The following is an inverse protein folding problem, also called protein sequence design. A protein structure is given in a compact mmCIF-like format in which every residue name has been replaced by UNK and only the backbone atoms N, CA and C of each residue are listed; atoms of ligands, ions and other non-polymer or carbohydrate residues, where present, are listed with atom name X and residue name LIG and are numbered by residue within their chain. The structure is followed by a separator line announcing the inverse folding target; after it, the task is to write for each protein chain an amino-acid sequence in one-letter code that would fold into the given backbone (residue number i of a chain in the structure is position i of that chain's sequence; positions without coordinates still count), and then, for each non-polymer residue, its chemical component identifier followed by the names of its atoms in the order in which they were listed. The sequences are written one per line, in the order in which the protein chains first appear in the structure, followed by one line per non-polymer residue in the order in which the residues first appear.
data_IF_331061003940
#
_entry.id   IF_331061003940
#
_cell.length_a   1.000
_cell.length_b   1.000
_cell.length_c   1.000
_cell.angle_alpha   90.00
_cell.angle_beta   90.00
_cell.angle_gamma   90.00
#
_symmetry.space_group_name_H-M   'P 1'
#
loop_
_entity.id
_entity.type
_entity.pdbx_description
1 polymer ?
#
# COMPACT_ATOMS: atom_id res chain seq x y z
N UNK A 1 -31.64 21.70 -3.71
CA UNK A 1 -31.27 20.50 -4.47
C UNK A 1 -31.00 19.70 -3.64
N UNK A 2 -31.80 18.91 -3.91
CA UNK A 2 -31.95 17.13 -3.19
C UNK A 2 -30.50 16.73 -3.66
N UNK A 3 -29.83 16.23 -3.04
CA UNK A 3 -28.51 15.48 -3.13
C UNK A 3 -29.15 13.96 -2.63
N UNK A 4 -30.43 13.68 -2.38
CA UNK A 4 -30.57 11.85 -2.72
C UNK A 4 -30.03 11.44 -4.05
N UNK A 5 -29.06 11.44 -4.03
CA UNK A 5 -28.50 10.78 -5.17
C UNK A 5 -28.67 9.27 -5.06
N UNK A 6 -29.17 8.59 -5.59
CA UNK A 6 -29.15 7.01 -6.29
C UNK A 6 -28.33 6.47 -5.46
N UNK A 7 -28.47 6.10 -4.38
CA UNK A 7 -27.21 4.56 -4.18
C UNK A 7 -26.48 4.29 -4.93
N UNK A 8 -27.22 3.40 -6.00
CA UNK A 8 -26.40 2.89 -7.06
C UNK A 8 -25.57 4.07 -7.63
N UNK A 9 -25.99 5.07 -7.88
CA UNK A 9 -25.20 5.73 -8.29
C UNK A 9 -23.69 6.48 -7.67
N UNK A 10 -23.68 5.77 -6.26
CA UNK A 10 -22.36 6.26 -5.75
C UNK A 10 -21.46 5.13 -5.84
N UNK A 11 -19.92 5.22 -5.39
CA UNK A 11 -19.23 3.98 -5.07
C UNK A 11 -18.72 4.16 -3.51
N UNK A 12 -19.07 3.72 -3.11
CA UNK A 12 -18.21 3.75 -1.11
C UNK A 12 -17.05 2.74 -1.69
N UNK A 13 -16.13 3.70 -0.71
CA UNK A 13 -14.45 3.03 -0.66
C UNK A 13 -14.12 3.04 0.70
N UNK A 14 -13.99 2.20 1.33
CA UNK A 14 -13.57 2.12 2.71
C UNK A 14 -12.19 1.70 2.65
N UNK A 15 -11.38 2.22 3.71
CA UNK A 15 -9.93 1.79 4.22
C UNK A 15 -10.16 0.42 5.05
N UNK A 16 -9.32 -0.28 5.06
CA UNK A 16 -9.64 -1.52 6.40
C UNK A 16 -8.59 -1.60 7.30
N UNK A 17 -7.47 -0.80 7.77
CA UNK A 17 -6.78 -0.76 8.70
C UNK A 17 -7.31 -0.03 10.18
N UNK A 18 -7.87 0.15 10.90
CA UNK A 18 -8.51 1.06 11.95
C UNK A 18 -9.78 1.73 11.55
N UNK A 19 -10.94 1.58 10.39
CA UNK A 19 -11.75 1.63 9.67
C UNK A 19 -12.82 0.70 9.64
N UNK A 20 -12.25 -0.30 8.70
CA UNK A 20 -13.06 -1.74 8.70
C UNK A 20 -13.02 -2.97 9.47
N UNK A 21 -11.59 -3.14 9.73
CA UNK A 21 -11.54 -4.19 10.66
C UNK A 21 -11.42 -3.73 12.49
N UNK A 22 -11.67 -4.50 13.09
CA UNK A 22 -11.51 -4.65 14.51
C UNK A 22 -10.48 -4.11 15.24
N UNK A 23 -10.10 -4.28 16.28
CA UNK A 23 -8.98 -3.96 17.25
C UNK A 23 -8.06 -5.09 17.22
N UNK A 24 -8.67 -6.62 16.90
CA UNK A 24 -7.46 -8.00 16.41
C UNK A 24 -7.10 -7.66 14.88
N UNK A 25 -7.69 -6.64 13.79
CA UNK A 25 -6.96 -6.73 12.43
C UNK A 25 -8.06 -8.19 12.19
N UNK A 26 -9.15 -7.92 12.21
CA UNK A 26 -10.25 -9.23 11.81
C UNK A 26 -10.93 -8.02 11.15
N UNK A 27 -12.06 -9.10 10.36
CA UNK A 27 -13.25 -8.25 9.84
C UNK A 27 -14.35 -9.07 10.46
N UNK A 28 -14.72 -7.93 10.95
CA UNK A 28 -16.21 -8.89 11.71
C UNK A 28 -16.97 -10.11 11.21
N UNK A 29 -17.33 -10.95 11.38
CA UNK A 29 -18.98 -11.66 10.85
C UNK A 29 -20.16 -11.26 10.22
N UNK A 30 -20.29 -10.38 11.67
CA UNK A 30 -21.35 -9.26 11.48
C UNK A 30 -21.28 -8.36 10.22
N UNK A 31 -20.18 -8.03 10.21
CA UNK A 31 -19.88 -6.63 9.55
C UNK A 31 -19.58 -7.33 7.64
N UNK A 32 -18.98 -8.39 7.83
CA UNK A 32 -19.28 -9.59 6.72
C UNK A 32 -20.88 -9.65 5.78
N UNK A 33 -21.75 -10.19 6.73
CA UNK A 33 -23.12 -10.29 6.60
C UNK A 33 -23.94 -9.23 6.33
N UNK A 34 -23.87 -8.05 6.91
CA UNK A 34 -24.78 -6.55 6.54
C UNK A 34 -23.98 -5.94 5.50
N UNK A 35 -22.49 -6.14 5.19
CA UNK A 35 -21.93 -5.61 3.65
C UNK A 35 -22.41 -6.36 2.73
N UNK A 36 -22.72 -7.44 2.70
CA UNK A 36 -22.86 -8.83 1.45
C UNK A 36 -24.37 -7.95 1.61
N UNK A 37 -25.35 -7.95 2.13
CA UNK A 37 -26.95 -7.87 1.86
C UNK A 37 -27.02 -6.35 1.58
N UNK A 38 -26.06 -5.22 1.88
CA UNK A 38 -25.88 -3.80 1.16
C UNK A 38 -25.57 -4.34 -0.25
N UNK A 39 -24.50 -4.77 -0.48
CA UNK A 39 -23.97 -5.43 -1.95
C UNK A 39 -25.07 -5.89 -2.81
N UNK A 40 -25.72 -7.09 -2.33
CA UNK A 40 -26.54 -7.88 -2.95
C UNK A 40 -27.98 -6.90 -3.26
N UNK A 41 -28.39 -5.96 -2.35
CA UNK A 41 -29.30 -4.65 -2.69
C UNK A 41 -28.49 -3.82 -3.86
N UNK A 42 -27.76 -3.54 -3.97
CA UNK A 42 -27.12 -2.59 -5.19
C UNK A 42 -26.41 -1.48 -4.25
N UNK A 43 -25.74 -1.96 -3.59
CA UNK A 43 -24.95 -1.17 -2.48
C UNK A 43 -23.41 -1.14 -3.67
N UNK A 44 -23.11 -0.50 -3.94
CA UNK A 44 -21.59 -0.24 -5.01
C UNK A 44 -20.27 0.25 -3.78
N UNK A 45 -19.89 -0.71 -3.54
CA UNK A 45 -18.78 -0.79 -2.69
C UNK A 45 -17.91 -1.42 -2.32
N UNK A 46 -16.67 -1.39 -2.33
CA UNK A 46 -15.00 -1.55 -2.32
C UNK A 46 -14.10 -1.20 -1.37
N UNK A 47 -12.73 -1.59 -1.51
CA UNK A 47 -11.76 -1.31 -0.33
C UNK A 47 -10.38 -0.38 -0.82
N UNK A 48 -9.86 0.12 -0.62
CA UNK A 48 -8.68 0.94 -0.64
C UNK A 48 -7.82 0.66 0.76
N UNK A 49 -6.78 0.06 0.59
CA UNK A 49 -5.72 -0.05 1.69
C UNK A 49 -4.10 -0.16 0.96
N UNK A 50 -3.76 -0.35 1.81
CA UNK A 50 -2.39 -0.41 1.84
C UNK A 50 -1.53 -1.17 1.92
N UNK A 51 -2.23 -2.55 2.11
CA UNK A 51 -2.12 -3.63 2.02
C UNK A 51 -2.22 -4.40 0.82
N UNK A 52 -0.72 -5.29 0.25
CA UNK A 52 -0.91 -5.51 -0.59
C UNK A 52 -1.77 -7.09 -0.73
N UNK A 53 -2.16 -7.97 -2.00
CA UNK A 53 -3.02 -8.59 -2.06
C UNK A 53 -3.26 -9.95 -1.80
N UNK A 54 -1.90 -10.62 -0.97
CA UNK A 54 -1.81 -11.69 -0.18
C UNK A 54 -2.24 -11.67 1.43
N UNK A 55 -1.85 -10.18 1.52
CA UNK A 55 -2.15 -9.80 3.03
C UNK A 55 -4.04 -8.92 3.50
N UNK A 56 -4.23 -9.21 2.07
CA UNK A 56 -5.64 -8.19 1.84
C UNK A 56 -6.82 -9.35 1.84
N UNK A 57 -6.36 -10.47 0.75
CA UNK A 57 -7.28 -11.63 0.24
C UNK A 57 -8.10 -11.92 1.09
N UNK A 58 -7.20 -12.80 2.22
CA UNK A 58 -7.20 -13.43 3.71
C UNK A 58 -8.91 -12.91 4.42
N UNK A 59 -8.49 -11.26 4.78
CA UNK A 59 -9.79 -10.72 5.24
C UNK A 59 -10.61 -10.64 4.60
N UNK A 60 -11.01 -10.70 3.14
CA UNK A 60 -12.13 -9.78 2.33
C UNK A 60 -12.51 -10.60 1.59
N UNK A 61 -12.12 -12.30 1.42
CA UNK A 61 -12.24 -13.19 0.89
C UNK A 61 -13.93 -13.59 1.23
N UNK A 62 -14.60 -12.81 2.32
CA UNK A 62 -15.85 -13.35 2.45
C UNK A 62 -16.98 -12.18 2.32
N UNK A 63 -16.20 -11.11 1.04
CA UNK A 63 -17.20 -9.98 0.90
C UNK A 63 -17.67 -10.35 -0.63
N UNK A 64 -19.08 -9.98 -1.20
CA UNK A 64 -19.48 -10.53 -2.04
C UNK A 64 -18.93 -8.93 -3.17
N UNK A 65 -17.81 -8.34 -3.03
CA UNK A 65 -17.23 -7.63 -3.93
C UNK A 65 -17.63 -7.42 -5.82
N UNK A 66 -18.23 -6.19 -6.08
CA UNK A 66 -18.55 -6.43 -7.56
C UNK A 66 -17.51 -5.61 -8.40
N UNK A 67 -16.96 -4.57 -7.58
CA UNK A 67 -15.76 -4.01 -8.14
C UNK A 67 -14.40 -4.61 -7.71
N UNK A 68 -13.27 -3.52 -8.16
CA UNK A 68 -11.77 -4.30 -8.16
C UNK A 68 -11.85 -3.69 -6.67
N UNK A 69 -10.39 -4.23 -5.75
CA UNK A 69 -10.02 -3.62 -4.73
C UNK A 69 -8.77 -2.48 -5.28
N UNK A 70 -8.95 -1.42 -4.83
CA UNK A 70 -7.33 -0.79 -4.44
C UNK A 70 -6.59 -1.24 -3.73
N UNK A 71 -5.37 -1.71 -3.84
CA UNK A 71 -4.28 -2.14 -2.88
C UNK A 71 -3.35 -1.35 -3.34
N UNK A 72 -2.84 -1.88 -2.28
CA UNK A 72 -1.06 -1.17 -2.53
C UNK A 72 -0.92 0.42 -2.58
N UNK A 73 -1.58 1.10 -1.87
CA UNK A 73 -1.82 2.94 -1.63
C UNK A 73 -2.41 3.39 -3.37
N UNK A 74 -2.96 2.07 -3.80
CA UNK A 74 -3.58 2.79 -5.43
C UNK A 74 -2.69 2.26 -6.13
N UNK A 75 -1.13 1.43 -6.16
CA UNK A 75 -0.54 1.26 -7.47
C UNK A 75 -1.15 0.09 -8.26
N UNK A 76 -1.93 -0.88 -7.53
CA UNK A 76 -3.06 -1.51 -8.48
C UNK A 76 -4.35 -1.73 -7.93
N UNK A 77 -5.06 -1.71 -8.80
CA UNK A 77 -6.56 -2.22 -8.89
C UNK A 77 -6.99 -3.94 -9.02
N UNK A 78 -7.26 -4.85 -8.58
CA UNK A 78 -7.43 -5.95 -8.41
C UNK A 78 -9.06 -6.93 -8.01
N UNK A 79 -9.30 -7.85 -9.43
CA UNK A 79 -10.02 -8.10 -9.31
C UNK A 79 -10.30 -9.20 -7.94
N UNK A 80 -11.05 -9.38 -6.40
CA UNK A 80 -10.68 -9.50 -5.77
C UNK A 80 -10.41 -11.60 -5.89
N UNK A 81 -11.37 -11.65 -6.16
CA UNK A 81 -12.58 -13.02 -5.91
C UNK A 81 -10.95 -14.20 -7.11
N UNK A 82 -10.37 -13.62 -8.33
CA UNK A 82 -9.33 -14.00 -9.50
C UNK A 82 -7.99 -13.77 -9.06
N UNK A 83 -7.67 -12.88 -7.94
CA UNK A 83 -5.83 -11.98 -8.11
C UNK A 83 -5.59 -11.49 -9.29
N UNK A 84 -6.59 -11.27 -10.06
CA UNK A 84 -5.82 -10.48 -11.52
C UNK A 84 -6.25 -8.66 -11.26
N UNK A 85 -5.05 -8.53 -11.86
CA UNK A 85 -4.46 -7.24 -11.83
C UNK A 85 -5.09 -6.50 -12.71
N UNK A 86 -6.17 -5.60 -13.08
CA UNK A 86 -6.69 -4.76 -14.09
C UNK A 86 -6.42 -3.25 -14.76
N UNK A 87 -5.22 -2.99 -13.33
CA UNK A 87 -4.69 -1.73 -13.92
C UNK A 87 -3.71 -1.70 -12.68
N UNK A 88 -2.60 -0.92 -13.43
CA UNK A 88 -1.16 -0.53 -12.50
C UNK A 88 -0.84 0.93 -12.43
N UNK A 89 -0.89 1.41 -11.74
CA UNK A 89 -0.39 2.70 -11.64
C UNK A 89 1.24 3.45 -12.42
N UNK A 90 1.42 4.23 -12.93
CA UNK A 90 2.86 4.13 -13.15
C UNK A 90 4.09 3.73 -12.29
N UNK A 91 5.13 3.04 -12.85
CA UNK A 91 6.45 2.72 -11.57
C UNK A 91 7.12 3.63 -11.72
N UNK A 92 7.87 3.78 -10.24
CA UNK A 92 9.08 5.29 -9.88
C UNK A 92 9.76 4.86 -10.91
N UNK A 93 10.57 6.05 -11.43
CA UNK A 93 11.42 5.37 -12.67
C UNK A 93 12.91 5.61 -11.78
N UNK A 94 13.95 5.10 -12.03
CA UNK A 94 15.54 5.10 -11.72
C UNK A 94 15.73 6.59 -11.68
N UNK A 95 15.26 7.31 -11.98
CA UNK A 95 15.81 8.64 -12.09
C UNK A 95 15.74 8.89 -10.62
N UNK A 96 14.28 9.39 -10.75
CA UNK A 96 13.63 9.67 -9.26
C UNK A 96 14.20 8.55 -8.20
N UNK A 97 14.08 7.34 -8.06
CA UNK A 97 14.26 6.62 -7.00
C UNK A 97 16.02 6.58 -6.56
N UNK A 98 16.48 6.64 -7.70
CA UNK A 98 18.26 7.46 -7.19
C UNK A 98 17.92 8.42 -6.53
N UNK A 99 17.85 8.95 -7.15
CA UNK A 99 17.44 11.37 -6.24
C UNK A 99 17.10 10.96 -4.53
N UNK A 100 15.72 9.65 -4.63
CA UNK A 100 15.14 9.21 -3.28
C UNK A 100 16.31 9.52 -2.60
N UNK A 101 16.42 7.58 -2.97
CA UNK A 101 17.52 7.08 -1.82
C UNK A 101 18.95 8.22 -1.80
N UNK A 102 19.80 9.01 -2.81
CA UNK A 102 20.77 9.81 -2.28
C UNK A 102 20.24 10.79 -1.06
N UNK A 103 18.64 11.44 -1.69
CA UNK A 103 18.22 12.43 -0.25
C UNK A 103 18.41 11.63 1.07
N UNK A 104 18.06 10.40 1.06
CA UNK A 104 18.04 9.68 2.54
C UNK A 104 18.91 9.60 3.12
N UNK A 105 20.10 9.25 2.25
CA UNK A 105 21.72 8.76 2.58
C UNK A 105 21.58 10.19 2.98
N UNK A 106 21.93 11.29 2.26
CA UNK A 106 22.37 12.90 3.36
C UNK A 106 22.19 12.79 4.29
N UNK A 107 20.65 12.34 4.90
CA UNK A 107 20.34 12.23 5.94
C UNK A 107 20.69 11.35 7.27
N UNK A 108 21.41 10.36 6.86
CA UNK A 108 21.72 9.04 7.10
C UNK A 108 20.32 8.48 7.97
N UNK A 109 19.00 8.75 6.88
CA UNK A 109 18.13 7.46 6.97
C UNK A 109 18.10 6.69 5.95
N UNK A 110 18.05 5.25 6.51
CA UNK A 110 18.04 4.05 5.70
C UNK A 110 16.31 3.77 4.92
N UNK A 111 16.19 3.49 3.96
CA UNK A 111 14.88 3.56 3.06
C UNK A 111 14.92 2.20 2.27
N UNK A 112 13.25 1.83 3.10
CA UNK A 112 12.77 0.57 2.31
C UNK A 112 12.42 0.58 1.03
N UNK A 113 12.64 0.28 -0.04
CA UNK A 113 12.18 0.30 -1.31
C UNK A 113 11.38 -0.94 -1.82
N UNK A 114 10.36 -1.10 -2.47
CA UNK A 114 9.07 -1.76 -3.09
C UNK A 114 9.46 -1.77 -4.38
N UNK A 115 9.54 -3.03 -4.69
CA UNK A 115 9.38 -3.84 -6.21
C UNK A 115 8.00 -4.77 -6.21
N UNK A 116 7.74 -4.67 -7.59
CA UNK A 116 6.78 -5.34 -8.03
C UNK A 116 7.19 -6.41 -8.69
N UNK A 117 6.37 -7.36 -8.85
CA UNK A 117 7.19 -8.87 -9.43
C UNK A 117 6.53 -10.32 -8.89
N UNK A 118 6.75 -11.04 -9.12
CA UNK A 118 5.53 -12.28 -8.95
C UNK A 118 5.75 -12.34 -7.61
N UNK A 119 6.63 -11.58 -6.66
CA UNK A 119 6.06 -11.56 -5.42
C UNK A 119 6.43 -9.86 -4.97
N UNK A 120 5.86 -9.32 -3.92
CA UNK A 120 5.91 -7.56 -3.57
C UNK A 120 7.26 -7.98 -2.51
N UNK A 121 9.07 -7.87 -2.93
CA UNK A 121 9.84 -7.91 -2.32
C UNK A 121 10.04 -6.17 -1.95
N UNK A 122 10.41 -6.18 -1.06
CA UNK A 122 11.14 -5.27 0.08
C UNK A 122 13.15 -5.40 0.18
N UNK A 123 13.43 -4.30 -0.63
CA UNK A 123 14.80 -4.40 -0.62
C UNK A 123 15.59 -3.65 0.63
N UNK A 124 16.37 -3.30 1.60
CA UNK A 124 16.59 -2.62 2.66
C UNK A 124 18.28 -3.30 2.83
N UNK A 125 19.47 -2.44 3.26
CA UNK A 125 20.79 -2.36 3.88
C UNK A 125 20.44 -2.82 5.19
N UNK A 126 19.85 -2.03 6.03
CA UNK A 126 19.97 -1.29 7.85
C UNK A 126 18.27 -1.49 8.22
N UNK A 127 18.63 -1.66 9.69
CA UNK A 127 17.57 -0.88 10.31
C UNK A 127 18.16 -0.57 11.36
N UNK A 128 18.22 1.07 11.30
CA UNK A 128 18.82 1.69 12.39
C UNK A 128 18.24 2.38 13.35
N UNK A 129 17.21 1.84 13.79
CA UNK A 129 16.11 2.01 14.73
C UNK A 129 15.06 1.30 15.07
N UNK A 130 14.16 1.16 16.26
CA UNK A 130 13.18 0.13 16.66
C UNK A 130 11.87 0.21 15.57
N UNK A 131 11.44 1.16 15.03
CA UNK A 131 10.49 1.15 14.23
C UNK A 131 10.66 0.15 13.18
N UNK A 132 12.08 0.71 12.20
CA UNK A 132 12.15 -0.02 11.06
C UNK A 132 12.75 -1.51 11.72
N UNK A 133 13.30 -1.51 12.46
CA UNK A 133 13.68 -3.45 12.83
C UNK A 133 11.69 -4.29 13.21
N UNK A 134 11.18 -3.49 13.82
CA UNK A 134 10.10 -3.73 14.10
C UNK A 134 9.27 -4.04 12.70
N UNK A 135 9.07 -3.31 11.56
CA UNK A 135 9.36 -3.31 10.01
C UNK A 135 9.39 -4.30 9.32
N UNK A 136 10.65 -4.81 9.94
CA UNK A 136 11.48 -5.84 8.77
C UNK A 136 11.18 -7.31 9.65
N UNK A 137 10.67 -6.96 10.97
CA UNK A 137 10.47 -8.84 11.68
C UNK A 137 8.69 -8.65 10.95
N UNK A 138 8.08 -7.71 10.97
CA UNK A 138 6.91 -7.91 10.00
C UNK A 138 6.70 -8.54 8.45
N UNK A 139 7.84 -8.02 7.55
CA UNK A 139 7.97 -8.36 6.43
C UNK A 139 8.88 -9.58 5.83
N UNK A 140 9.78 -9.88 7.26
CA UNK A 140 10.09 -11.33 6.86
C UNK A 140 9.25 -12.56 7.41
N UNK A 141 8.33 -12.11 8.25
CA UNK A 141 7.33 -13.23 8.42
C UNK A 141 6.61 -13.57 7.11
N UNK A 142 5.96 -12.46 6.02
CA UNK A 142 5.54 -12.83 5.12
C UNK A 142 6.73 -13.40 4.09
N UNK A 143 8.12 -13.52 4.15
CA UNK A 143 9.16 -13.73 3.18
C UNK A 143 9.10 -12.76 2.33
N UNK A 144 9.25 -11.62 2.46
CA UNK A 144 8.95 -10.26 1.69
C UNK A 144 10.31 -9.49 1.75
N UNK A 145 11.27 -9.62 2.68
CA UNK A 145 12.42 -8.99 3.14
C UNK A 145 13.80 -9.30 2.20
N UNK A 146 13.93 -8.72 1.56
CA UNK A 146 15.16 -8.75 0.80
C UNK A 146 16.60 -7.76 1.36
N UNK A 147 17.68 -8.15 2.09
CA UNK A 147 19.03 -7.69 2.78
C UNK A 147 19.62 -7.58 1.50
N UNK A 148 20.35 -5.90 1.15
CA UNK A 148 21.07 -6.19 0.16
C UNK A 148 22.47 -4.80 0.87
N UNK A 149 23.21 -5.03 -0.13
CA UNK A 149 24.25 -4.35 0.62
C UNK A 149 24.19 -3.10 -0.24
N UNK A 150 23.98 -3.16 -1.47
CA UNK A 150 23.43 -1.63 -2.41
C UNK A 150 22.06 -1.56 -3.18
N UNK A 151 21.70 -0.14 -3.15
CA UNK A 151 20.36 -0.11 -3.74
C UNK A 151 20.86 -0.15 -5.76
N UNK A 152 20.71 -0.93 -5.94
CA UNK A 152 21.37 -1.31 -7.18
C UNK A 152 20.27 -1.77 -8.22
N UNK A 153 19.32 -1.09 -8.82
CA UNK A 153 18.01 -1.37 -9.86
C UNK A 153 18.34 -1.42 -10.87
N UNK A 154 17.80 -2.44 -11.77
CA UNK A 154 17.76 -2.02 -13.34
C UNK A 154 16.18 -1.72 -13.99
N UNK A 155 16.75 -1.15 -15.07
CA UNK A 155 15.23 -0.53 -15.81
C UNK A 155 14.02 -1.25 -16.23
N UNK A 156 14.14 -2.73 -15.47
CA UNK A 156 13.32 -3.74 -15.97
C UNK A 156 12.80 -3.91 -14.75
N UNK A 157 13.13 -3.02 -13.43
CA UNK A 157 12.48 -3.45 -12.14
C UNK A 157 11.15 -2.64 -11.65
N UNK A 158 10.64 -2.54 -11.34
CA UNK A 158 8.98 -2.03 -11.10
C UNK A 158 9.33 -1.95 -9.52
N UNK A 159 9.69 -0.52 -9.43
CA UNK A 159 9.33 0.18 -8.17
C UNK A 159 8.35 0.77 -7.70
N UNK A 160 8.28 0.23 -6.98
CA UNK A 160 6.07 0.38 -6.30
C UNK A 160 5.95 1.44 -5.10
N UNK A 161 7.49 1.61 -4.87
CA UNK A 161 6.90 2.07 -3.08
C UNK A 161 8.57 2.38 -2.91
N UNK A 162 8.01 3.79 -1.89
CA UNK A 162 9.72 4.21 -1.11
C UNK A 162 9.25 4.29 0.23
N UNK A 163 9.85 3.84 1.61
CA UNK A 163 9.35 3.95 3.38
C UNK A 163 10.75 4.56 3.58
N UNK A 164 10.76 5.33 4.29
CA UNK A 164 11.28 6.07 5.43
C UNK A 164 10.52 5.59 6.40
N UNK A 165 11.45 5.48 7.64
CA UNK A 165 10.92 5.36 9.02
C UNK A 165 11.80 5.79 10.14
N UNK A 166 11.50 6.43 10.59
CA UNK A 166 12.13 7.46 11.76
C UNK A 166 11.58 8.10 12.38
N UNK A 167 11.36 9.03 13.30
CA UNK A 167 10.60 10.25 14.36
C UNK A 167 9.97 11.10 13.28
N UNK A 168 8.92 12.38 13.84
CA UNK A 168 8.63 13.23 12.74
C UNK A 168 9.85 14.61 12.93
N UNK A 169 11.01 14.63 13.82
CA UNK A 169 11.79 14.97 14.18
C UNK A 169 12.77 14.77 12.48
N UNK A 170 13.37 13.86 12.71
CA UNK A 170 13.81 13.13 11.35
C UNK A 170 13.96 13.12 10.39
N UNK A 171 12.23 12.98 10.45
CA UNK A 171 11.64 12.65 8.55
C UNK A 171 11.54 14.26 8.50
N UNK A 172 10.82 14.93 8.84
CA UNK A 172 10.15 16.35 8.49
C UNK A 172 11.36 17.39 7.51
N UNK A 173 12.76 17.40 7.49
CA UNK A 173 14.03 17.90 6.55
C UNK A 173 13.76 17.34 6.14
N UNK A 174 13.89 15.61 5.60
CA UNK A 174 13.59 14.65 4.35
C UNK A 174 12.26 15.13 3.43
N UNK A 175 11.34 15.35 4.29
CA UNK A 175 9.97 15.34 3.55
C UNK A 175 9.92 16.65 2.75
N UNK A 176 10.37 17.82 3.52
CA UNK A 176 10.25 18.94 2.73
C UNK A 176 11.47 19.04 1.53
N UNK A 177 12.07 18.29 1.61
CA UNK A 177 13.40 18.21 0.50
C UNK A 177 13.21 17.37 -0.33
N UNK A 178 12.27 15.90 -0.24
CA UNK A 178 11.89 15.54 -1.42
C UNK A 178 10.51 15.80 -2.15
N UNK A 179 9.70 16.70 -1.13
CA UNK A 179 8.38 17.59 -1.80
C UNK A 179 8.83 18.55 -2.69
N UNK A 180 10.15 19.24 -2.36
CA UNK A 180 10.50 20.22 -3.38
C UNK A 180 11.01 20.29 -4.21
N UNK A 181 11.07 18.62 -5.04
CA UNK A 181 11.60 18.18 -5.84
C UNK A 181 10.31 18.03 -7.30
N UNK A 182 9.47 18.05 -6.52
CA UNK A 182 8.06 17.68 -7.13
C UNK A 182 6.78 18.04 -7.08
N UNK A 183 7.45 19.54 -6.42
CA UNK A 183 6.39 20.65 -6.64
C UNK A 183 5.44 21.04 -7.83
N UNK A 184 6.47 21.36 -8.96
CA UNK A 184 6.15 22.01 -10.00
C UNK A 184 5.98 20.67 -11.48
N UNK A 185 5.56 19.62 -10.88
CA UNK A 185 4.76 18.39 -11.86
C UNK A 185 3.15 18.07 -11.54
#
# INVERSE_FOLDING_TARGET
MDFMTDPRKLLYVSDLDGTLLDGDGQLPEDSVKRLNQLIDKGLNFTIATARNYDSAYPLLKGLNLKHPVILFNGVYLTELHTGANLFFSDFISLDVINKMISIAETHNIEPFIYTYGDQHLVYYREANNLGAQSYIDTISSEQRAHKIDDFVFSEHERISGFLLIDTGEVLEPVYAELSSLYEDE
#
